data_IF_007647550492
#
_entry.id   IF_007647550492
#
_cell.length_a   1.000
_cell.length_b   1.000
_cell.length_c   1.000
_cell.angle_alpha   90.00
_cell.angle_beta   90.00
_cell.angle_gamma   90.00
#
_symmetry.space_group_name_H-M   'P 1'
#
loop_
_entity.id
_entity.type
_entity.pdbx_description
1 polymer ?
#
# COMPACT_ATOMS: atom_id res chain seq x y z
N UNK A 1 23.53 28.18 50.54
CA UNK A 1 24.10 29.28 49.86
C UNK A 1 24.54 28.30 48.28
N UNK A 2 23.90 28.44 47.41
CA UNK A 2 24.57 27.43 46.11
C UNK A 2 25.48 28.38 45.36
N UNK A 3 26.42 27.81 45.14
CA UNK A 3 27.95 28.51 44.90
C UNK A 3 27.89 28.72 43.32
N UNK A 4 28.26 29.99 42.78
CA UNK A 4 28.54 30.52 41.71
C UNK A 4 28.89 28.83 40.52
N UNK A 5 29.58 28.38 40.74
CA UNK A 5 30.20 27.34 40.07
C UNK A 5 28.90 25.87 40.22
N UNK A 6 28.05 25.61 41.05
CA UNK A 6 27.13 24.69 41.05
C UNK A 6 26.09 25.09 40.42
N UNK A 7 25.70 26.48 39.94
CA UNK A 7 25.14 27.07 39.07
C UNK A 7 25.78 27.35 37.41
N UNK A 8 26.86 27.45 36.85
CA UNK A 8 27.36 26.90 35.56
C UNK A 8 27.64 25.83 35.63
N UNK A 9 27.67 24.35 36.18
CA UNK A 9 27.56 22.92 35.77
C UNK A 9 25.81 22.73 35.37
N UNK A 10 25.25 23.09 36.28
CA UNK A 10 23.59 22.74 36.15
C UNK A 10 23.20 23.54 34.82
N UNK A 11 23.73 24.50 34.11
CA UNK A 11 23.37 25.10 32.71
C UNK A 11 24.08 24.95 32.03
N UNK A 12 25.02 24.07 31.99
CA UNK A 12 26.29 23.56 31.40
C UNK A 12 25.61 21.81 30.57
N UNK A 13 25.44 21.26 31.84
CA UNK A 13 24.60 19.92 31.65
C UNK A 13 23.07 20.21 30.93
N UNK A 14 22.81 21.01 31.10
CA UNK A 14 20.91 21.32 30.77
C UNK A 14 20.98 21.78 28.96
N UNK A 15 22.65 22.30 28.90
CA UNK A 15 22.83 22.53 27.22
C UNK A 15 23.09 21.46 26.77
N UNK A 16 24.44 20.77 27.00
CA UNK A 16 24.54 19.16 26.81
C UNK A 16 22.99 18.44 26.58
N UNK A 17 21.97 18.16 27.45
CA UNK A 17 20.99 17.15 26.97
C UNK A 17 20.18 17.88 26.58
N UNK A 18 19.62 19.28 26.55
CA UNK A 18 18.92 19.82 24.60
C UNK A 18 19.69 19.86 23.64
N UNK A 19 21.42 19.72 23.54
CA UNK A 19 21.46 19.62 21.94
C UNK A 19 21.25 17.81 21.98
N UNK A 20 21.75 17.16 22.86
CA UNK A 20 21.90 15.85 22.60
C UNK A 20 20.37 15.38 22.16
N UNK A 21 19.12 15.81 23.20
CA UNK A 21 17.90 15.75 22.73
C UNK A 21 17.47 16.16 21.45
N UNK A 22 18.21 17.54 21.01
CA UNK A 22 17.88 17.93 19.17
C UNK A 22 18.53 17.15 18.40
N UNK A 23 19.93 16.48 18.45
CA UNK A 23 20.38 15.09 17.68
C UNK A 23 19.66 14.05 17.64
N UNK A 24 19.23 13.68 18.60
CA UNK A 24 18.44 12.50 18.39
C UNK A 24 16.90 12.96 17.57
N UNK A 25 16.49 14.15 17.87
CA UNK A 25 15.21 14.47 17.03
C UNK A 25 15.92 14.48 15.51
N UNK A 26 16.48 15.00 14.97
CA UNK A 26 16.94 15.00 14.16
C UNK A 26 17.90 13.69 13.33
N UNK A 27 18.08 12.96 14.09
CA UNK A 27 18.37 11.28 13.21
C UNK A 27 17.19 10.82 13.07
N UNK A 28 16.04 10.81 14.12
CA UNK A 28 14.89 10.17 14.06
C UNK A 28 14.41 10.71 13.04
N UNK A 29 13.92 11.79 12.56
CA UNK A 29 13.71 12.63 10.86
C UNK A 29 13.89 11.95 9.68
N UNK A 30 15.57 11.73 10.25
CA UNK A 30 16.25 11.22 8.80
C UNK A 30 16.42 9.82 8.99
N UNK A 31 16.21 9.33 9.50
CA UNK A 31 15.79 7.64 9.74
C UNK A 31 14.38 7.85 9.25
N UNK A 32 13.48 8.04 9.76
CA UNK A 32 11.81 8.00 9.33
C UNK A 32 11.97 8.50 7.46
N UNK A 33 12.80 9.55 7.08
CA UNK A 33 12.62 9.38 5.86
C UNK A 33 13.56 9.10 5.10
N UNK A 34 14.65 8.13 5.56
CA UNK A 34 15.66 6.97 4.38
C UNK A 34 14.31 6.02 4.70
N UNK A 35 13.57 5.56 5.52
CA UNK A 35 12.09 4.07 5.31
C UNK A 35 11.34 4.74 4.77
N UNK A 36 10.67 5.98 4.60
CA UNK A 36 9.86 6.08 3.49
C UNK A 36 10.52 6.15 2.38
N UNK A 37 11.82 6.69 1.67
CA UNK A 37 12.38 6.41 0.45
C UNK A 37 12.52 4.87 0.45
N UNK A 38 12.89 4.33 1.37
CA UNK A 38 13.18 2.62 0.77
C UNK A 38 12.07 1.39 1.24
N UNK A 39 11.11 2.28 1.52
CA UNK A 39 9.51 1.68 1.78
C UNK A 39 8.55 2.04 0.28
N UNK A 40 9.03 3.16 -0.58
CA UNK A 40 7.86 3.66 -1.34
C UNK A 40 8.33 3.09 -3.05
N UNK A 41 7.30 2.60 -3.73
CA UNK A 41 7.58 2.00 -5.21
C UNK A 41 8.27 3.10 -5.93
N UNK A 42 9.09 2.70 -6.91
CA UNK A 42 10.35 4.38 -7.44
C UNK A 42 9.16 4.74 -8.85
N UNK A 43 8.04 4.21 -9.04
CA UNK A 43 6.98 4.69 -9.91
C UNK A 43 5.47 5.72 -8.94
N UNK A 44 5.21 4.68 -8.37
CA UNK A 44 4.09 5.38 -7.69
C UNK A 44 4.39 5.62 -6.39
N UNK A 45 3.29 6.70 -5.76
CA UNK A 45 3.18 6.87 -4.43
C UNK A 45 2.97 6.16 -3.05
N UNK A 46 2.73 4.55 -3.91
CA UNK A 46 2.39 3.57 -2.66
C UNK A 46 3.38 2.85 -2.17
N UNK A 47 3.24 2.50 -0.99
CA UNK A 47 4.14 1.46 -0.79
C UNK A 47 4.83 0.05 -2.11
N UNK A 48 6.43 0.07 -1.78
CA UNK A 48 6.61 -1.23 -1.98
C UNK A 48 6.33 -2.31 -1.56
N UNK A 49 6.38 -3.66 -2.71
CA UNK A 49 6.74 -5.13 -2.45
C UNK A 49 7.11 -5.18 -0.77
N UNK A 50 8.18 -4.78 -0.54
CA UNK A 50 9.09 -5.25 0.38
C UNK A 50 8.29 -4.70 1.66
N UNK A 51 7.95 -3.76 1.92
CA UNK A 51 7.09 -2.57 2.81
C UNK A 51 5.80 -3.25 2.95
N UNK A 52 5.11 -3.74 1.69
CA UNK A 52 3.61 -4.58 2.11
C UNK A 52 3.91 -5.95 2.65
N UNK A 53 5.15 -6.49 2.56
CA UNK A 53 4.97 -7.99 2.96
C UNK A 53 5.48 -7.59 4.56
N UNK A 54 6.07 -6.75 4.83
CA UNK A 54 5.85 -6.62 6.41
C UNK A 54 4.65 -5.67 7.11
N UNK A 55 3.98 -5.18 6.16
CA UNK A 55 2.48 -4.72 6.87
C UNK A 55 2.16 -6.15 6.98
N UNK A 56 1.84 -6.54 5.70
CA UNK A 56 0.72 -8.00 5.94
C UNK A 56 1.60 -9.26 6.96
N UNK A 57 2.54 -9.47 7.09
CA UNK A 57 2.64 -10.07 8.71
C UNK A 57 2.31 -9.46 9.74
N UNK A 58 2.52 -7.82 10.26
CA UNK A 58 1.86 -7.07 11.33
C UNK A 58 0.29 -7.57 11.40
N UNK A 59 -0.72 -7.51 10.03
CA UNK A 59 -1.77 -7.66 9.78
C UNK A 59 -2.01 -9.37 10.60
N UNK A 60 -1.48 -9.90 10.18
CA UNK A 60 -1.09 -11.33 10.62
C UNK A 60 -1.08 -11.66 12.22
N UNK A 61 0.26 -11.11 12.46
CA UNK A 61 -0.24 -10.80 13.69
C UNK A 61 -1.13 -10.14 14.80
N UNK A 62 -1.64 -9.07 14.14
CA UNK A 62 -2.83 -8.57 15.11
C UNK A 62 -4.37 -9.40 15.03
N UNK A 63 -4.22 -10.19 13.87
CA UNK A 63 -4.97 -11.10 13.97
C UNK A 63 -4.99 -12.37 15.15
N UNK A 64 -3.60 -12.73 15.21
CA UNK A 64 -3.54 -13.78 15.88
C UNK A 64 -3.76 -13.38 17.30
N UNK A 65 -2.87 -11.87 17.74
CA UNK A 65 -2.71 -11.65 19.13
C UNK A 65 -4.03 -10.69 19.99
N UNK A 66 -5.06 -10.59 18.85
CA UNK A 66 -5.99 -9.50 19.03
C UNK A 66 -7.52 -9.74 18.83
N UNK A 67 -7.35 -10.38 17.47
CA UNK A 67 -8.49 -11.13 16.50
C UNK A 67 -9.40 -9.72 15.85
N UNK A 68 -8.22 -9.02 15.58
CA UNK A 68 -8.63 -8.12 14.49
C UNK A 68 -8.90 -8.55 13.34
N UNK A 69 -10.45 -8.62 12.75
CA UNK A 69 -10.33 -8.53 11.31
C UNK A 69 -9.96 -8.00 10.22
N UNK A 70 -8.91 -8.75 9.27
CA UNK A 70 -8.63 -7.72 8.20
C UNK A 70 -8.88 -9.01 6.80
N UNK A 71 -8.51 -8.63 5.99
CA UNK A 71 -8.95 -9.12 4.65
C UNK A 71 -7.87 -8.36 3.40
N UNK A 72 -7.18 -9.32 2.87
CA UNK A 72 -6.15 -9.08 1.79
C UNK A 72 -6.79 -9.11 0.11
N UNK A 73 -6.73 -7.63 -0.72
CA UNK A 73 -6.90 -7.51 -1.67
C UNK A 73 -5.73 -8.09 -2.61
N UNK A 74 -5.88 -8.87 -3.51
CA UNK A 74 -4.85 -9.02 -5.11
C UNK A 74 -5.55 -8.36 -6.23
N UNK A 75 -4.95 -7.17 -6.78
CA UNK A 75 -5.34 -6.52 -7.69
C UNK A 75 -4.05 -6.56 -9.06
N UNK A 76 -4.88 -7.12 -10.17
CA UNK A 76 -3.62 -7.09 -11.57
C UNK A 76 -4.72 -6.21 -12.45
N UNK A 77 -4.29 -5.59 -12.86
CA UNK A 77 -4.62 -4.22 -14.18
C UNK A 77 -4.27 -4.78 -15.00
N UNK A 78 -5.34 -4.43 -16.29
CA UNK A 78 -5.29 -5.58 -17.62
C UNK A 78 -5.22 -5.00 -18.10
N UNK A 79 -4.00 -5.44 -19.00
CA UNK A 79 -3.96 -5.30 -20.65
C UNK A 79 -3.17 -4.37 -20.69
N UNK A 80 -2.27 -4.27 -19.83
CA UNK A 80 -0.86 -3.32 -19.66
C UNK A 80 -0.24 -3.48 -20.76
N UNK A 81 0.22 -4.78 -20.84
CA UNK A 81 1.20 -4.68 -22.51
C UNK A 81 0.27 -4.23 -23.31
N UNK A 82 -1.13 -4.21 -23.93
CA UNK A 82 -1.68 -3.68 -24.65
C UNK A 82 -1.86 -2.11 -25.06
N UNK A 83 -1.72 -1.70 -23.90
CA UNK A 83 -1.40 -0.22 -23.83
C UNK A 83 -0.15 0.80 -24.42
N UNK A 84 0.99 -0.56 -23.41
CA UNK A 84 2.14 -0.21 -23.98
C UNK A 84 2.60 -0.22 -25.65
N UNK A 85 2.32 -1.55 -25.81
CA UNK A 85 1.95 -1.89 -27.35
C UNK A 85 1.74 -0.48 -28.27
N UNK A 86 0.10 -0.04 -27.71
CA UNK A 86 -0.31 0.55 -28.97
C UNK A 86 -0.17 2.41 -28.57
N UNK A 87 0.19 3.01 -27.48
CA UNK A 87 0.71 4.21 -26.54
C UNK A 87 2.02 3.92 -26.39
N UNK A 88 2.99 3.29 -25.81
CA UNK A 88 4.36 3.37 -25.56
C UNK A 88 4.58 3.37 -24.06
N UNK A 89 5.33 2.82 -23.91
CA UNK A 89 5.78 2.91 -22.35
C UNK A 89 5.20 3.88 -21.36
N UNK A 90 5.22 5.13 -21.77
CA UNK A 90 4.73 6.21 -21.20
C UNK A 90 3.31 6.20 -20.88
N UNK A 91 3.05 5.89 -21.82
CA UNK A 91 1.36 5.60 -21.52
C UNK A 91 0.77 4.17 -20.49
N UNK A 92 2.04 3.76 -20.50
CA UNK A 92 2.12 2.56 -19.93
C UNK A 92 1.84 2.65 -17.94
N UNK A 93 3.17 3.49 -18.06
CA UNK A 93 3.33 4.43 -17.00
C UNK A 93 2.19 5.57 -16.32
N UNK A 94 1.87 5.68 -16.94
CA UNK A 94 0.54 6.89 -16.91
C UNK A 94 -0.69 5.98 -16.22
N UNK A 95 -0.66 5.01 -17.08
CA UNK A 95 -1.77 4.30 -16.87
C UNK A 95 -1.58 3.60 -15.53
N UNK A 96 -0.57 3.03 -15.02
CA UNK A 96 0.22 2.18 -13.46
C UNK A 96 -0.44 3.59 -12.26
N UNK A 97 0.20 4.80 -12.90
CA UNK A 97 -0.07 5.77 -12.06
C UNK A 97 -1.35 6.17 -11.81
N UNK A 98 -2.28 5.97 -12.59
CA UNK A 98 -3.15 6.35 -12.59
C UNK A 98 -4.64 5.36 -11.19
N UNK A 99 -4.15 4.21 -11.58
CA UNK A 99 -4.48 2.99 -10.70
C UNK A 99 -3.70 3.04 -9.41
N UNK A 100 -2.34 3.33 -9.35
CA UNK A 100 -2.49 3.83 -7.99
C UNK A 100 -3.01 4.97 -7.13
N UNK A 101 -3.07 6.20 -7.91
CA UNK A 101 -3.58 6.98 -7.37
C UNK A 101 -4.74 7.13 -7.34
N UNK A 102 -5.98 6.20 -8.35
CA UNK A 102 -7.45 6.15 -7.61
C UNK A 102 -7.26 4.73 -6.54
N UNK A 103 -6.55 4.30 -6.01
CA UNK A 103 -6.56 2.83 -5.17
C UNK A 103 -6.43 3.66 -3.84
N UNK A 104 -5.35 4.40 -3.75
CA UNK A 104 -4.92 5.05 -2.76
C UNK A 104 -6.04 6.16 -2.66
N UNK A 105 -6.86 7.08 -3.18
CA UNK A 105 -8.32 8.08 -2.30
C UNK A 105 -8.96 7.34 -2.33
N UNK A 106 -9.27 5.99 -2.70
CA UNK A 106 -10.72 5.33 -2.29
C UNK A 106 -10.39 4.12 -1.46
N UNK A 107 -9.29 4.11 -0.38
CA UNK A 107 -9.06 3.50 0.70
C UNK A 107 -8.50 4.44 1.73
N UNK A 108 -8.89 3.81 3.18
CA UNK A 108 -8.72 4.95 4.43
C UNK A 108 -7.32 5.22 4.32
N UNK A 109 -7.13 5.63 5.46
CA UNK A 109 -5.68 5.89 5.34
C UNK A 109 -5.30 4.90 6.67
N UNK A 110 -5.98 4.26 7.42
CA UNK A 110 -5.31 2.65 7.88
C UNK A 110 -5.46 2.02 6.92
N UNK A 111 -5.97 1.52 5.87
CA UNK A 111 -5.75 0.72 5.08
C UNK A 111 -4.02 0.71 4.23
N UNK A 112 -3.72 -0.35 4.02
CA UNK A 112 -2.42 -0.10 3.13
C UNK A 112 -2.51 -0.41 2.20
N UNK A 113 -1.46 0.15 1.08
CA UNK A 113 -2.23 0.24 -0.14
C UNK A 113 -0.44 0.17 -0.74
N UNK A 114 0.12 -1.19 -1.83
CA UNK A 114 0.87 -1.10 -2.49
C UNK A 114 0.94 -1.54 -3.33
N UNK A 115 2.47 -1.03 -4.57
CA UNK A 115 2.45 -2.07 -5.79
C UNK A 115 3.51 -3.36 -5.54
N UNK A 116 2.89 -4.34 -5.77
CA UNK A 116 4.01 -5.92 -5.35
C UNK A 116 4.62 -6.31 -6.83
N UNK A 117 4.67 -5.75 -7.82
CA UNK A 117 4.85 -6.03 -9.38
C UNK A 117 4.47 -5.45 -10.49
N UNK A 118 4.86 -5.56 -11.79
CA UNK A 118 4.60 -4.49 -12.78
C UNK A 118 3.27 -3.51 -12.54
N UNK A 119 2.36 -4.21 -13.23
CA UNK A 119 0.89 -4.24 -12.71
C UNK A 119 0.53 -5.02 -11.86
N UNK A 120 0.86 -5.08 -10.60
CA UNK A 120 0.21 -6.30 -9.70
C UNK A 120 0.57 -4.89 -8.24
N UNK A 121 -1.13 -4.76 -8.07
CA UNK A 121 -1.21 -3.70 -6.61
C UNK A 121 -2.05 -5.27 -5.48
N UNK A 122 -1.53 -4.46 -4.18
CA UNK A 122 -2.20 -5.43 -3.20
C UNK A 122 -2.80 -3.98 -1.83
N UNK A 123 -3.67 -4.45 -1.48
CA UNK A 123 -4.45 -3.51 -0.52
C UNK A 123 -4.70 -4.56 0.96
N UNK A 124 -4.99 -3.80 2.36
CA UNK A 124 -4.78 -4.67 3.24
C UNK A 124 -6.04 -4.22 3.81
N UNK A 125 -7.14 -4.63 3.96
CA UNK A 125 -8.26 -3.97 4.41
C UNK A 125 -8.17 -4.28 6.18
N UNK A 126 -8.50 -3.02 7.01
CA UNK A 126 -8.03 -3.37 8.23
C UNK A 126 -9.98 -3.43 9.28
N UNK A 127 -10.03 -4.30 9.99
CA UNK A 127 -11.54 -4.31 10.54
C UNK A 127 -12.60 -4.33 9.66
N UNK A 128 -12.55 -5.10 8.43
CA UNK A 128 -13.50 -5.32 7.88
C UNK A 128 -13.69 -7.52 8.13
N UNK A 129 -15.10 -7.24 7.58
CA UNK A 129 -15.21 -8.92 7.44
C UNK A 129 -15.42 -9.50 5.81
N UNK A 130 -15.62 -10.47 5.47
CA UNK A 130 -15.37 -10.63 3.92
C UNK A 130 -16.27 -10.36 3.08
N UNK A 131 -17.93 -9.79 3.48
CA UNK A 131 -18.99 -9.49 3.10
C UNK A 131 -18.12 -7.55 2.12
N UNK A 132 -18.21 -7.00 3.53
CA UNK A 132 -17.77 -5.66 3.42
C UNK A 132 -16.11 -5.68 2.26
N UNK A 133 -14.60 -6.71 2.44
CA UNK A 133 -14.12 -6.37 1.61
C UNK A 133 -14.14 -6.68 0.54
N UNK A 134 -15.09 -7.92 0.27
CA UNK A 134 -15.85 -7.58 -1.54
C UNK A 134 -16.25 -6.95 -2.09
N UNK A 135 -17.21 -6.17 -1.18
CA UNK A 135 -18.30 -4.99 -1.44
C UNK A 135 -16.96 -4.11 -2.01
N UNK A 136 -16.23 -3.79 -0.89
CA UNK A 136 -14.65 -2.92 -1.46
C UNK A 136 -14.12 -2.86 -2.80
N UNK A 137 -13.72 -4.31 -2.87
CA UNK A 137 -13.31 -5.03 -4.07
C UNK A 137 -13.86 -4.97 -5.36
N UNK A 138 -15.10 -5.01 -5.52
CA UNK A 138 -16.12 -4.65 -6.49
C UNK A 138 -16.34 -3.07 -6.68
N UNK A 139 -16.17 -2.39 -5.82
CA UNK A 139 -16.18 -0.82 -5.57
C UNK A 139 -15.28 -0.52 -6.69
N UNK A 140 -14.15 -0.91 -6.28
CA UNK A 140 -12.91 -0.42 -6.66
C UNK A 140 -12.79 -0.48 -8.06
N UNK A 141 -12.97 -2.29 -8.56
CA UNK A 141 -13.25 -2.46 -10.11
C UNK A 141 -14.13 -1.53 -10.57
N UNK A 142 -15.38 -0.98 -10.99
CA UNK A 142 -16.15 -0.30 -10.84
C UNK A 142 -15.84 0.98 -11.22
N UNK A 143 -15.33 1.45 -10.04
CA UNK A 143 -15.27 2.92 -10.13
C UNK A 143 -13.71 3.37 -11.16
N UNK A 144 -12.98 2.52 -10.73
CA UNK A 144 -11.52 2.66 -11.69
C UNK A 144 -12.25 2.52 -13.14
N UNK A 145 -12.86 1.77 -13.75
CA UNK A 145 -13.93 1.42 -14.77
C UNK A 145 -14.33 2.63 -15.55
N UNK A 146 -15.29 3.67 -14.42
CA UNK A 146 -15.78 4.42 -14.75
C UNK A 146 -14.84 6.40 -15.07
N UNK A 147 -13.44 5.92 -14.53
CA UNK A 147 -13.03 6.88 -14.39
C UNK A 147 -11.98 7.17 -15.85
N UNK A 148 -11.74 8.01 -16.72
CA UNK A 148 -11.19 8.62 -17.73
C UNK A 148 -9.74 8.82 -17.69
N UNK A 149 -8.81 7.95 -17.80
CA UNK A 149 -7.40 8.05 -18.16
C UNK A 149 -7.19 8.81 -20.02
N UNK A 150 -6.80 10.18 -19.50
CA UNK A 150 -6.02 10.87 -20.86
C UNK A 150 -4.91 11.26 -21.09
N UNK A 151 -3.94 10.68 -22.33
CA UNK A 151 -2.75 10.95 -22.18
C UNK A 151 -2.44 10.86 -23.96
N UNK A 152 -2.09 12.28 -24.26
CA UNK A 152 -1.86 12.62 -25.49
C UNK A 152 -2.86 12.71 -26.10
N UNK A 153 -4.10 13.27 -25.75
CA UNK A 153 -5.55 13.75 -26.03
C UNK A 153 -6.04 12.34 -26.64
N UNK A 154 -5.69 10.63 -26.52
CA UNK A 154 -6.55 9.96 -26.83
C UNK A 154 -6.70 9.49 -25.32
N UNK A 155 -8.14 8.99 -25.35
CA UNK A 155 -8.68 8.53 -23.97
C UNK A 155 -7.96 6.90 -23.84
N UNK A 156 -7.63 6.41 -22.71
CA UNK A 156 -7.44 4.95 -22.47
C UNK A 156 -7.85 4.44 -21.44
N UNK A 157 -9.11 3.01 -21.50
CA UNK A 157 -9.24 2.70 -20.80
C UNK A 157 -8.42 2.03 -19.65
N UNK A 158 -8.87 1.76 -18.47
CA UNK A 158 -8.14 0.98 -17.41
C UNK A 158 -9.16 0.12 -16.46
N UNK A 159 -8.82 -1.08 -16.66
CA UNK A 159 -9.73 -2.03 -15.55
C UNK A 159 -8.77 -2.96 -14.76
N UNK A 160 -9.10 -3.12 -13.56
CA UNK A 160 -8.33 -4.26 -12.78
C UNK A 160 -9.40 -5.32 -12.65
N UNK A 161 -8.58 -6.77 -12.25
CA UNK A 161 -9.29 -7.81 -11.70
C UNK A 161 -8.70 -7.45 -10.15
N UNK A 162 -9.60 -8.03 -9.06
CA UNK A 162 -9.79 -8.02 -7.91
C UNK A 162 -9.86 -9.84 -7.32
N UNK A 163 -8.77 -10.06 -6.41
CA UNK A 163 -8.83 -11.25 -5.33
C UNK A 163 -9.24 -10.82 -3.89
N UNK A 164 -9.77 -11.88 -3.57
CA UNK A 164 -10.11 -11.31 -2.07
C UNK A 164 -10.21 -12.61 -1.38
N UNK A 165 -9.15 -12.44 0.46
CA UNK A 165 -9.65 -13.39 0.90
C UNK A 165 -9.50 -12.88 2.04
N UNK A 166 -9.77 -13.58 3.42
CA UNK A 166 -9.77 -13.32 4.72
C UNK A 166 -7.81 -13.17 5.45
N UNK A 167 -7.58 -12.82 6.03
CA UNK A 167 -6.28 -12.92 6.80
C UNK A 167 -6.74 -14.27 7.89
N UNK A 168 -5.87 -14.51 7.87
CA UNK A 168 -6.11 -15.97 9.21
C UNK A 168 -4.93 -16.14 9.65
N UNK A 169 -5.24 -16.36 11.37
CA UNK A 169 -4.07 -16.51 12.50
C UNK A 169 -3.15 -17.64 12.14
N UNK A 170 -3.24 -18.03 10.78
CA UNK A 170 -2.28 -19.64 10.74
C UNK A 170 -1.76 -18.97 9.21
N UNK A 171 -2.23 -17.90 8.88
CA UNK A 171 -1.47 -17.72 7.44
C UNK A 171 0.14 -17.23 7.39
N UNK A 172 1.08 -17.84 6.63
CA UNK A 172 2.27 -16.80 6.61
C UNK A 172 2.03 -15.59 5.03
N UNK A 173 2.30 -15.06 4.73
CA UNK A 173 2.02 -13.50 3.89
C UNK A 173 2.04 -14.57 2.26
N UNK A 174 3.13 -15.58 2.24
CA UNK A 174 2.75 -15.86 0.72
C UNK A 174 1.57 -17.07 0.75
N UNK A 175 0.93 -17.60 1.73
CA UNK A 175 -0.15 -18.48 1.64
C UNK A 175 -1.12 -17.36 1.67
N UNK A 176 -1.23 -16.18 2.42
CA UNK A 176 -2.48 -15.42 2.05
C UNK A 176 -2.31 -14.54 0.53
N UNK A 177 -1.41 -14.42 0.09
CA UNK A 177 -1.16 -13.74 -1.09
C UNK A 177 -1.36 -14.77 -2.42
N UNK A 178 -0.98 -16.18 -2.26
CA UNK A 178 -1.82 -17.07 -2.77
C UNK A 178 -2.96 -17.43 -3.13
N UNK A 179 -3.43 -17.03 -1.77
CA UNK A 179 -5.29 -17.50 -1.70
C UNK A 179 -5.81 -16.42 -2.46
N UNK A 180 -5.30 -15.02 -2.19
CA UNK A 180 -5.92 -13.85 -2.83
C UNK A 180 -5.76 -13.86 -4.53
N UNK A 181 -4.44 -14.18 -4.94
CA UNK A 181 -4.02 -14.54 -6.26
C UNK A 181 -5.43 -15.61 -7.13
N UNK A 182 -5.57 -16.56 -6.33
CA UNK A 182 -6.16 -18.10 -6.77
C UNK A 182 -7.99 -17.23 -6.50
N UNK A 183 -8.24 -16.36 -5.61
CA UNK A 183 -9.95 -15.95 -5.60
C UNK A 183 -9.63 -14.77 -6.91
N UNK A 184 -8.61 -14.37 -7.29
CA UNK A 184 -8.73 -13.18 -8.31
C UNK A 184 -8.89 -13.68 -9.74
N UNK A 185 -8.08 -14.67 -9.96
CA UNK A 185 -7.97 -15.78 -11.01
C UNK A 185 -9.60 -16.51 -11.58
N UNK A 186 -9.89 -16.75 -10.32
CA UNK A 186 -11.46 -17.80 -10.16
C UNK A 186 -12.37 -16.70 -11.08
N UNK A 187 -12.53 -15.11 -10.50
CA UNK A 187 -13.16 -13.94 -10.39
C UNK A 187 -13.46 -13.64 -11.80
N UNK A 188 -11.89 -13.62 -12.55
CA UNK A 188 -12.10 -13.20 -14.16
C UNK A 188 -12.31 -14.88 -14.96
N UNK A 189 -12.27 -15.92 -14.55
CA UNK A 189 -13.32 -17.31 -15.59
C UNK A 189 -14.53 -16.59 -15.49
N UNK A 190 -15.34 -16.26 -14.46
CA UNK A 190 -16.73 -16.28 -14.26
C UNK A 190 -16.92 -14.92 -14.97
N UNK A 191 -16.57 -14.18 -14.92
CA UNK A 191 -16.76 -12.85 -15.92
C UNK A 191 -16.47 -13.13 -17.36
N UNK A 192 -15.68 -14.39 -17.95
CA UNK A 192 -15.12 -14.24 -19.49
C UNK A 192 -16.45 -14.89 -19.76
N UNK A 193 -16.74 -16.25 -18.62
CA UNK A 193 -17.77 -17.10 -19.12
C UNK A 193 -19.03 -16.59 -19.20
N UNK A 194 -19.48 -15.50 -18.77
CA UNK A 194 -21.14 -14.93 -19.04
C UNK A 194 -21.34 -13.77 -20.04
N UNK A 195 -20.44 -13.98 -20.81
CA UNK A 195 -20.56 -13.32 -22.28
C UNK A 195 -20.77 -14.23 -23.72
#
# INVERSE_FOLDING_TARGET
>A
MVTRETLLDVTDEASELALAQATVAMLRARLSELERLADTDALTPLLNRRAFFRELNRAIQSNVRHGVPSALLYIDMDGLKSINDAHGHAAGDAAILHVARFLRDHTRLTDIVARIGGDEFAIILTHVDAKIAKAKARGLAHGLAATALSHNQAPIRVTIGCGVTMIMGDDDAASALARADTAMYASRLLENGSQ
#
